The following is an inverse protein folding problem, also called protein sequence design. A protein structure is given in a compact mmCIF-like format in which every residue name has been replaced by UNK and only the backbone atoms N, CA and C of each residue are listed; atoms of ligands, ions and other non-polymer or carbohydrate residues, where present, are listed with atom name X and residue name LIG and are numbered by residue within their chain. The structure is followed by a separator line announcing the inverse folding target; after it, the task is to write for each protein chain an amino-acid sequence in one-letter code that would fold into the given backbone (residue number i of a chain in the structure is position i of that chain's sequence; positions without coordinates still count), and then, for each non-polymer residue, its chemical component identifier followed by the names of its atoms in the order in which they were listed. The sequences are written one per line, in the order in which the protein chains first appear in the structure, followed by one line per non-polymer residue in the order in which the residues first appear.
data_IF_190557155032
#
_entry.id   IF_190557155032
#
_cell.length_a   1.000
_cell.length_b   1.000
_cell.length_c   1.000
_cell.angle_alpha   90.00
_cell.angle_beta   90.00
_cell.angle_gamma   90.00
#
_symmetry.space_group_name_H-M   'P 1'
#
loop_
_entity.id
_entity.type
_entity.pdbx_description
1 polymer ?
#
# COMPACT_ATOMS: atom_id res chain seq x y z
N UNK A 1 10.77 -0.24 10.98
CA UNK A 1 10.62 1.05 9.86
C UNK A 1 9.23 0.68 9.09
N UNK A 2 8.88 1.83 8.56
CA UNK A 2 7.75 1.95 7.88
C UNK A 2 7.99 2.17 6.38
N UNK A 3 7.45 1.94 5.42
CA UNK A 3 7.87 1.75 4.19
C UNK A 3 7.53 3.51 3.72
N UNK A 4 8.24 3.80 2.83
CA UNK A 4 8.04 5.32 2.52
C UNK A 4 7.15 5.01 0.79
N UNK A 5 6.07 5.26 1.05
CA UNK A 5 5.04 5.08 -0.21
C UNK A 5 5.02 6.26 -1.18
N UNK A 6 5.13 6.19 -2.28
CA UNK A 6 4.94 7.12 -3.26
C UNK A 6 3.77 6.86 -4.26
N UNK A 7 2.40 7.09 -4.65
CA UNK A 7 1.51 7.22 -5.30
C UNK A 7 1.17 7.96 -6.82
N UNK A 8 1.45 7.05 -8.18
CA UNK A 8 1.37 7.60 -9.14
C UNK A 8 -0.07 7.39 -9.68
N UNK A 9 -0.90 8.38 -9.76
CA UNK A 9 -2.21 7.92 -10.83
C UNK A 9 -1.97 7.84 -11.76
N UNK A 10 -2.32 6.93 -12.86
CA UNK A 10 -2.94 6.64 -14.09
C UNK A 10 -3.81 6.45 -14.60
N UNK A 11 -4.33 5.99 -15.77
CA UNK A 11 -5.72 6.04 -16.53
C UNK A 11 -6.50 5.29 -15.60
N UNK A 12 -7.51 4.70 -14.90
CA UNK A 12 -8.27 3.94 -14.52
C UNK A 12 -7.10 2.97 -13.69
N UNK A 13 -6.02 3.98 -12.67
CA UNK A 13 -5.27 3.27 -12.14
C UNK A 13 -4.62 3.75 -11.12
N UNK A 14 -3.79 3.37 -10.36
CA UNK A 14 -3.00 3.56 -8.94
C UNK A 14 -1.54 3.05 -8.92
N UNK A 15 -0.65 3.57 -9.26
CA UNK A 15 0.88 2.97 -9.33
C UNK A 15 1.30 3.23 -7.86
N UNK A 16 1.36 1.94 -7.02
CA UNK A 16 2.28 2.42 -5.26
C UNK A 16 3.63 1.76 -5.95
N UNK A 17 4.48 2.76 -4.95
CA UNK A 17 5.61 2.20 -4.62
C UNK A 17 6.42 2.38 -3.77
N UNK A 18 7.53 1.73 -3.14
CA UNK A 18 8.03 2.07 -1.07
C UNK A 18 9.51 1.51 -1.75
N UNK A 19 10.13 1.60 -0.52
CA UNK A 19 11.48 1.28 -0.52
C UNK A 19 11.72 -0.04 0.57
N UNK A 20 12.17 -1.09 0.12
CA UNK A 20 12.20 -2.23 0.66
C UNK A 20 12.50 -2.03 2.05
N UNK A 21 11.80 -2.61 3.38
CA UNK A 21 12.10 -2.69 4.58
C UNK A 21 12.68 -3.87 4.81
N UNK A 22 13.86 -3.18 5.56
CA UNK A 22 15.27 -4.44 6.02
C UNK A 22 14.04 -5.44 6.84
N UNK A 23 14.63 -7.02 6.69
CA UNK A 23 13.48 -7.91 7.32
C UNK A 23 12.24 -8.08 7.15
N UNK A 24 11.70 -7.26 6.56
CA UNK A 24 10.01 -7.73 5.86
C UNK A 24 10.19 -8.82 5.05
N UNK A 25 8.89 -9.74 5.52
CA UNK A 25 8.58 -10.81 4.40
C UNK A 25 7.54 -10.43 3.30
N UNK A 26 6.92 -9.12 3.76
CA UNK A 26 6.16 -8.83 2.69
C UNK A 26 5.46 -7.69 3.30
N UNK A 27 4.76 -7.11 2.96
CA UNK A 27 4.05 -5.59 2.88
C UNK A 27 2.11 -6.34 2.77
N UNK A 28 1.34 -5.30 2.93
CA UNK A 28 0.25 -4.68 2.71
C UNK A 28 -0.65 -3.71 2.39
N UNK A 29 -1.02 -3.81 1.39
CA UNK A 29 -1.67 -2.27 0.75
C UNK A 29 -3.15 -2.04 1.16
N UNK A 30 -3.26 -1.15 1.49
CA UNK A 30 -4.93 -0.53 1.96
C UNK A 30 -5.17 0.56 1.25
N UNK A 31 -6.29 0.53 0.68
CA UNK A 31 -6.96 1.73 0.07
C UNK A 31 -8.37 2.20 0.88
N UNK A 32 -8.52 3.83 1.06
CA UNK A 32 -9.64 4.20 1.12
C UNK A 32 -9.60 5.38 0.19
N UNK A 33 -11.52 5.51 0.28
CA UNK A 33 -11.55 6.82 -1.03
C UNK A 33 -11.99 7.97 -0.19
N UNK A 34 -11.66 8.22 1.66
CA UNK A 34 -11.19 9.33 2.03
C UNK A 34 -10.17 9.29 3.01
N UNK A 35 -9.86 10.30 3.50
CA UNK A 35 -8.73 10.55 3.91
C UNK A 35 -9.02 10.38 5.50
N UNK A 36 -10.25 10.38 6.01
CA UNK A 36 -10.18 9.97 7.47
C UNK A 36 -11.47 8.43 7.42
N UNK A 37 -11.17 8.30 6.41
CA UNK A 37 -12.06 7.03 5.83
C UNK A 37 -11.39 5.55 6.52
N UNK A 38 -12.19 4.59 6.19
CA UNK A 38 -12.01 3.05 7.15
C UNK A 38 -10.86 2.96 5.85
N UNK A 39 -9.30 2.57 6.11
CA UNK A 39 -8.73 1.86 4.88
C UNK A 39 -9.17 0.20 4.72
N UNK A 40 -9.33 -0.45 3.74
CA UNK A 40 -9.45 -1.96 3.95
C UNK A 40 -8.18 -2.49 2.97
N UNK A 41 -7.78 -3.50 3.26
CA UNK A 41 -6.72 -4.19 2.63
C UNK A 41 -7.14 -4.94 1.13
N UNK A 42 -6.20 -4.36 0.02
CA UNK A 42 -6.81 -4.50 -1.17
C UNK A 42 -5.68 -5.68 -1.83
N UNK A 43 -4.60 -5.78 -1.09
CA UNK A 43 -3.77 -7.30 -1.21
C UNK A 43 -2.51 -7.03 -0.33
N UNK A 44 -2.73 -8.28 -0.43
CA UNK A 44 -0.77 -8.91 0.62
C UNK A 44 0.27 -9.01 -0.20
N UNK A 45 1.47 -8.56 -0.52
CA UNK A 45 2.17 -9.07 -0.95
C UNK A 45 3.24 -9.73 -0.38
N UNK A 46 3.31 -11.19 -0.44
CA UNK A 46 4.04 -12.19 0.45
C UNK A 46 5.78 -12.08 0.29
N UNK A 47 5.92 -10.95 -0.64
CA UNK A 47 7.51 -11.05 -1.32
C UNK A 47 8.08 -9.92 -0.41
N UNK A 48 8.86 -9.89 0.22
CA UNK A 48 9.80 -9.08 0.77
C UNK A 48 10.47 -8.08 0.38
N UNK A 49 10.98 -8.21 -0.95
CA UNK A 49 11.70 -7.29 -2.33
C UNK A 49 10.82 -7.07 -2.98
N UNK A 50 9.46 -6.89 -2.87
CA UNK A 50 8.76 -6.49 -3.63
C UNK A 50 8.23 -4.54 -3.38
N UNK A 51 8.67 -4.19 -4.77
CA UNK A 51 8.25 -2.29 -3.83
C UNK A 51 7.93 -1.50 -4.48
N UNK A 52 6.74 -2.17 -5.22
CA UNK A 52 5.92 -1.77 -6.07
C UNK A 52 4.30 -2.97 -6.72
N UNK A 53 3.00 -2.10 -6.32
CA UNK A 53 2.25 -3.07 -6.56
C UNK A 53 1.27 -1.63 -7.36
N UNK A 54 0.26 -1.88 -8.56
CA UNK A 54 -0.30 -1.24 -9.57
C UNK A 54 -1.95 -1.85 -8.88
N UNK A 55 -2.54 -0.80 -8.71
CA UNK A 55 -4.13 -1.26 -8.01
C UNK A 55 -5.13 -0.71 -9.51
N UNK A 56 -5.38 -1.99 -10.22
CA UNK A 56 -6.55 -1.34 -11.30
C UNK A 56 -8.04 -1.43 -11.29
N UNK A 57 -8.52 -0.50 -12.29
CA UNK A 57 -10.21 -1.07 -12.11
C UNK A 57 -10.93 -0.06 -11.00
N UNK A 58 -9.76 1.13 -11.17
CA UNK A 58 -10.62 2.44 -10.66
C UNK A 58 -11.55 3.44 -11.18
N UNK A 59 -12.28 4.29 -10.43
CA UNK A 59 -12.80 5.09 -10.53
C UNK A 59 -12.22 6.19 -11.54
N UNK A 60 -12.44 6.58 -13.15
CA UNK A 60 -11.84 7.96 -12.78
C UNK A 60 -12.34 8.89 -12.73
N UNK A 61 -11.55 9.72 -11.90
CA UNK A 61 -11.98 11.35 -11.63
C UNK A 61 -11.69 10.90 -10.04
N UNK A 62 -11.67 10.19 -9.56
CA UNK A 62 -11.99 9.58 -8.22
C UNK A 62 -10.48 9.55 -7.43
N UNK A 63 -10.77 10.21 -6.34
CA UNK A 63 -9.13 10.02 -5.54
C UNK A 63 -9.79 9.30 -4.51
N UNK A 64 -8.25 8.43 -4.44
CA UNK A 64 -8.27 7.39 -3.28
C UNK A 64 -6.91 7.75 -2.89
N UNK A 65 -7.09 7.03 -1.33
CA UNK A 65 -6.00 7.21 -0.34
C UNK A 65 -5.59 5.70 -0.05
N UNK A 66 -4.02 5.55 0.36
CA UNK A 66 -2.99 4.70 0.05
C UNK A 66 -2.40 4.39 1.32
N UNK A 67 -2.29 3.38 1.97
CA UNK A 67 -1.76 3.48 2.92
C UNK A 67 -0.23 1.86 2.94
N UNK A 68 0.25 1.63 3.56
CA UNK A 68 1.02 0.55 2.96
C UNK A 68 1.96 -0.36 4.40
N UNK A 69 1.56 -0.90 4.61
CA UNK A 69 2.82 -1.41 5.96
C UNK A 69 3.63 -3.07 5.93
N UNK A 70 5.00 -2.51 6.11
CA UNK A 70 5.49 -4.41 6.53
C UNK A 70 5.15 -5.41 6.98
N UNK A 71 5.57 -6.28 6.95
CA UNK A 71 5.17 -7.56 8.29
C UNK A 71 6.58 -8.63 7.91
N UNK A 72 6.38 -9.02 8.96
CA UNK A 72 7.38 -10.14 9.44
C UNK A 72 6.74 -11.34 10.05
N UNK A 73 7.15 -12.32 10.00
CA UNK A 73 6.72 -13.85 10.48
C UNK A 73 7.65 -14.05 11.29
N UNK A 74 7.26 -14.35 13.09
CA UNK A 74 8.06 -15.31 14.38
C UNK A 74 7.24 -15.98 14.84
N UNK A 75 7.82 -16.85 14.87
CA UNK A 75 6.98 -17.98 15.52
C UNK A 75 5.61 -18.51 15.15
N UNK A 76 5.29 -18.48 13.93
CA UNK A 76 4.14 -18.70 13.49
C UNK A 76 3.25 -17.64 13.16
N UNK A 77 3.34 -16.31 13.39
CA UNK A 77 2.50 -15.05 13.73
C UNK A 77 3.46 -13.76 12.76
N UNK A 78 2.28 -13.45 12.17
CA UNK A 78 2.69 -12.32 11.75
C UNK A 78 2.38 -10.81 12.68
N UNK A 79 4.07 -9.78 12.37
CA UNK A 79 4.20 -8.99 13.20
C UNK A 79 4.26 -7.76 11.97
N UNK A 80 3.47 -6.89 12.03
CA UNK A 80 3.34 -5.59 11.36
C UNK A 80 3.90 -4.25 11.85
N UNK A 81 4.48 -3.72 10.75
CA UNK A 81 5.44 -2.50 11.21
C UNK A 81 3.85 -1.32 11.31
N UNK A 82 4.61 0.25 11.79
CA UNK A 82 3.66 1.03 11.50
C UNK A 82 2.87 1.23 10.14
N UNK A 83 1.48 2.12 10.12
CA UNK A 83 1.60 2.23 8.54
C UNK A 83 2.68 3.41 7.81
N UNK A 84 2.76 2.83 6.67
CA UNK A 84 3.14 4.43 6.31
C UNK A 84 1.71 5.81 6.27
N UNK A 85 2.50 6.75 6.10
CA UNK A 85 1.78 8.24 5.74
C UNK A 85 0.97 7.87 4.64
N UNK A 86 -0.11 8.10 4.59
CA UNK A 86 -1.32 8.14 3.89
C UNK A 86 -1.15 9.22 2.72
N UNK A 87 -1.05 8.18 1.30
CA UNK A 87 -0.73 9.05 0.17
C UNK A 87 -1.91 8.92 -1.12
N UNK A 88 -2.29 10.09 -1.41
CA UNK A 88 -3.71 10.15 -2.03
C UNK A 88 -3.03 10.30 -3.86
N UNK A 89 -4.09 9.73 -4.42
CA UNK A 89 -4.01 9.91 -6.38
C UNK A 89 -5.30 10.20 -6.38
N UNK A 90 -5.66 11.08 -6.98
CA UNK A 90 -6.49 11.19 -8.52
C UNK A 90 -6.27 10.76 -9.31
N UNK A 91 -7.38 9.53 -9.82
CA UNK A 91 -7.30 8.68 -10.54
C UNK A 91 -7.57 9.08 -11.93
N UNK A 92 -6.79 9.21 -12.66
CA UNK A 92 -7.27 10.25 -14.39
C UNK A 92 -8.17 9.63 -15.56
#
# INVERSE_FOLDING_TARGET
KTPAVTVTAGKKQATLKWKKVSGAKGYVVYRATSKSGKYKAVSTIKKGSTVSYINKKLTSKKTYYYKVRAYRTENGKRIYSSYSKAKSAKIK
#
